data_IF_324962488860
#
_entry.id   IF_324962488860
#
_cell.length_a   1.000
_cell.length_b   1.000
_cell.length_c   1.000
_cell.angle_alpha   90.00
_cell.angle_beta   90.00
_cell.angle_gamma   90.00
#
_symmetry.space_group_name_H-M   'P 1'
#
loop_
_entity.id
_entity.type
_entity.pdbx_description
1 polymer ?
#
# COMPACT_ATOMS: atom_id res chain seq x y z
N UNK A 1 -3.86 -18.29 -33.09
CA UNK A 1 -4.75 -17.19 -32.90
C UNK A 1 -4.13 -16.67 -31.47
N UNK A 2 -4.54 -15.61 -30.79
CA UNK A 2 -4.09 -15.05 -30.38
C UNK A 2 -3.86 -15.45 -28.76
N UNK A 3 -2.47 -15.54 -27.90
CA UNK A 3 -2.02 -15.26 -26.63
C UNK A 3 -3.33 -14.73 -26.04
N UNK A 4 -4.43 -14.88 -24.67
CA UNK A 4 -3.61 -14.24 -23.41
C UNK A 4 -4.16 -15.03 -22.37
N UNK A 5 -3.39 -15.52 -21.03
CA UNK A 5 -3.89 -16.34 -19.98
C UNK A 5 -5.16 -15.50 -19.80
N UNK A 6 -6.25 -16.35 -19.12
CA UNK A 6 -7.74 -16.39 -18.23
C UNK A 6 -7.58 -16.79 -16.75
N UNK A 7 -6.37 -16.57 -16.79
CA UNK A 7 -6.01 -17.25 -15.33
C UNK A 7 -6.00 -15.73 -14.16
N UNK A 8 -7.31 -15.46 -13.42
CA UNK A 8 -6.82 -14.43 -12.25
C UNK A 8 -6.08 -14.52 -11.73
N UNK A 9 -5.38 -13.12 -11.71
CA UNK A 9 -4.06 -12.96 -11.44
C UNK A 9 -4.40 -12.55 -9.80
N UNK A 10 -3.51 -12.74 -9.20
CA UNK A 10 -3.53 -12.41 -7.02
C UNK A 10 -3.02 -11.34 -7.33
N UNK A 11 -2.55 -10.47 -8.50
CA UNK A 11 -1.65 -9.36 -8.58
C UNK A 11 -2.97 -8.33 -8.22
N UNK A 12 -3.60 -8.40 -8.25
CA UNK A 12 -5.06 -7.01 -8.07
C UNK A 12 -5.40 -7.11 -6.42
N UNK A 13 -5.17 -8.42 -5.50
CA UNK A 13 -5.82 -8.18 -4.36
C UNK A 13 -4.85 -7.55 -3.30
N UNK A 14 -3.52 -7.99 -3.70
CA UNK A 14 -2.24 -7.35 -2.99
C UNK A 14 -2.29 -5.49 -3.40
N UNK A 15 -2.38 -5.06 -4.47
CA UNK A 15 -2.53 -3.98 -4.80
C UNK A 15 -3.43 -3.21 -4.43
N UNK A 16 -4.83 -4.00 -4.11
CA UNK A 16 -6.15 -2.76 -3.85
C UNK A 16 -5.67 -2.18 -2.26
N UNK A 17 -4.92 -3.09 -1.28
CA UNK A 17 -4.54 -2.65 -0.05
C UNK A 17 -3.90 -1.14 0.00
N UNK A 18 -2.68 -1.69 -1.20
CA UNK A 18 -1.16 -0.73 -0.92
C UNK A 18 -2.22 0.67 -1.91
N UNK A 19 -2.80 0.21 -2.90
CA UNK A 19 -3.32 1.72 -3.78
C UNK A 19 -3.94 2.27 -2.91
N UNK A 20 -5.08 1.85 -2.23
CA UNK A 20 -6.25 2.48 -0.88
C UNK A 20 -5.20 3.31 0.04
N UNK A 21 -4.05 2.68 0.09
CA UNK A 21 -3.22 3.50 1.36
C UNK A 21 -2.43 4.85 0.55
N UNK A 22 -2.35 4.54 -0.90
CA UNK A 22 -1.73 5.70 -1.44
C UNK A 22 -2.65 6.79 -1.57
N UNK A 23 -3.89 6.47 -1.71
CA UNK A 23 -5.14 7.37 -2.40
C UNK A 23 -5.61 7.84 -0.65
N UNK A 24 -5.36 7.61 0.04
CA UNK A 24 -5.54 8.18 1.41
C UNK A 24 -4.48 9.03 1.98
N UNK A 25 -2.96 8.63 1.86
CA UNK A 25 -1.92 9.34 1.83
C UNK A 25 -2.16 10.28 1.02
N UNK A 26 -2.57 10.55 0.37
CA UNK A 26 -2.84 11.85 -0.71
C UNK A 26 -3.87 12.42 -0.26
N UNK A 27 -4.41 12.15 0.46
CA UNK A 27 -6.08 12.98 1.04
C UNK A 27 -5.39 13.69 2.21
N UNK A 28 -4.23 12.77 3.14
CA UNK A 28 -3.86 12.87 4.22
C UNK A 28 -4.82 12.67 5.55
N UNK A 29 -5.29 11.43 4.89
CA UNK A 29 -6.38 10.42 5.65
C UNK A 29 -5.68 9.67 6.70
N UNK A 30 -4.95 10.30 7.24
CA UNK A 30 -3.66 8.88 7.97
C UNK A 30 -4.48 7.61 8.75
N UNK A 31 -5.02 7.77 8.91
CA UNK A 31 -6.00 6.51 9.60
C UNK A 31 -6.39 5.40 8.95
N UNK A 32 -7.01 6.05 7.65
CA UNK A 32 -7.10 5.03 6.94
C UNK A 32 -5.87 4.57 5.80
N UNK A 33 -5.31 5.62 5.17
CA UNK A 33 -3.86 5.18 5.02
C UNK A 33 -3.11 4.21 5.61
N UNK A 34 -2.84 4.08 7.34
CA UNK A 34 -2.48 3.12 7.94
C UNK A 34 -3.64 1.77 8.21
N UNK A 35 -4.47 2.03 8.45
CA UNK A 35 -5.46 0.61 8.20
C UNK A 35 -4.92 -0.31 7.04
N UNK A 36 -4.93 0.77 5.84
CA UNK A 36 -4.59 -0.21 4.70
C UNK A 36 -3.38 -0.42 3.88
N UNK A 37 -2.46 0.27 4.49
CA UNK A 37 -1.17 -0.21 4.59
C UNK A 37 -0.99 -1.59 5.55
N UNK A 38 -1.12 -1.17 6.69
CA UNK A 38 -0.91 -2.69 7.49
C UNK A 38 -1.51 -3.54 6.84
N UNK A 39 -2.87 -4.01 6.17
CA UNK A 39 -3.59 -4.46 5.80
C UNK A 39 -2.34 -5.27 4.16
N UNK A 40 -1.76 -4.34 3.58
CA UNK A 40 -1.17 -4.89 2.22
C UNK A 40 0.66 -5.57 2.87
N UNK A 41 1.10 -4.94 3.92
CA UNK A 41 2.27 -5.84 4.99
C UNK A 41 1.94 -6.86 5.05
N UNK A 42 0.54 -7.00 5.81
CA UNK A 42 0.41 -8.53 5.76
C UNK A 42 0.26 -9.63 4.72
N UNK A 43 -0.02 -8.92 3.86
CA UNK A 43 -0.27 -9.87 2.67
C UNK A 43 0.74 -10.25 1.74
N UNK A 44 2.02 -8.81 2.13
CA UNK A 44 3.42 -8.89 1.47
C UNK A 44 4.45 -7.83 1.98
N UNK A 45 5.52 -8.78 2.47
CA UNK A 45 6.39 -7.55 3.52
C UNK A 45 6.88 -6.66 2.02
N UNK A 46 6.83 -6.92 1.25
CA UNK A 46 7.49 -5.99 0.21
C UNK A 46 7.15 -4.09 0.39
N UNK A 47 5.64 -4.21 0.67
CA UNK A 47 5.09 -3.08 0.85
C UNK A 47 5.41 -1.72 1.81
N UNK A 48 6.30 -2.64 2.82
CA UNK A 48 7.15 -2.04 3.90
C UNK A 48 8.27 -1.19 2.91
N UNK A 49 9.04 -1.66 2.48
CA UNK A 49 10.22 -1.15 1.71
C UNK A 49 9.38 0.29 0.38
N UNK A 50 8.62 -0.48 -0.07
CA UNK A 50 7.87 0.65 -1.39
C UNK A 50 7.74 1.67 -0.57
N UNK A 51 6.47 1.83 0.83
CA UNK A 51 6.08 2.73 1.78
C UNK A 51 7.24 3.97 2.00
N UNK A 52 8.61 2.97 2.35
CA UNK A 52 9.66 4.17 2.85
C UNK A 52 9.87 5.31 1.87
N UNK A 53 9.81 5.20 0.55
CA UNK A 53 10.24 5.92 -0.76
C UNK A 53 8.90 6.38 -1.25
N UNK A 54 7.75 5.65 -1.31
CA UNK A 54 6.93 6.16 -2.21
C UNK A 54 6.11 7.83 -1.74
N UNK A 55 5.84 9.03 -2.94
CA UNK A 55 5.57 9.86 -2.61
C UNK A 55 4.09 10.23 -2.06
N UNK A 56 3.44 9.24 -2.31
CA UNK A 56 1.89 9.04 -2.26
C UNK A 56 1.34 9.42 -0.10
N UNK A 57 3.02 8.77 0.28
CA UNK A 57 2.66 8.70 1.63
C UNK A 57 3.50 10.22 2.41
N UNK A 58 4.06 11.13 1.55
CA UNK A 58 4.76 12.32 2.22
C UNK A 58 4.24 12.98 3.20
N UNK A 59 3.07 13.25 2.82
CA UNK A 59 1.92 14.10 3.72
C UNK A 59 1.84 13.15 5.36
N UNK A 60 2.19 12.12 5.47
CA UNK A 60 1.75 11.30 6.10
C UNK A 60 2.87 10.66 7.07
N UNK A 61 4.25 11.09 6.26
CA UNK A 61 5.66 10.29 6.66
C UNK A 61 5.33 10.64 8.20
N UNK A 62 5.32 11.40 8.62
CA UNK A 62 5.92 12.13 10.08
C UNK A 62 4.61 11.23 11.53
N UNK A 63 4.12 10.69 10.44
CA UNK A 63 3.09 10.07 12.06
C UNK A 63 3.93 8.60 12.48
N UNK A 64 4.56 8.72 13.81
CA UNK A 64 4.87 7.56 14.89
C UNK A 64 4.54 6.44 13.73
N UNK A 65 2.81 6.11 14.12
CA UNK A 65 2.51 5.02 13.51
C UNK A 65 2.48 4.49 12.25
N UNK A 66 2.48 5.03 11.36
CA UNK A 66 2.91 5.46 9.38
C UNK A 66 4.44 4.83 10.01
N UNK A 67 5.00 5.65 10.80
CA UNK A 67 6.68 5.28 10.77
C UNK A 67 7.30 3.26 11.74
N UNK A 68 5.95 2.86 12.39
CA UNK A 68 6.22 1.78 12.94
C UNK A 68 5.69 0.67 11.93
N UNK A 69 5.25 1.20 10.94
CA UNK A 69 4.96 -0.09 9.75
C UNK A 69 6.20 -0.18 9.49
N UNK A 70 6.90 1.07 9.05
CA UNK A 70 7.89 0.71 8.20
C UNK A 70 9.41 0.46 8.68
N UNK A 71 9.34 -0.25 9.97
CA UNK A 71 10.53 -0.57 10.87
C UNK A 71 10.40 -2.26 10.40
#
# INVERSE_FOLDING_TARGET
MSSACSSYCPILAETVHYNKACCYGLQNNVELAIENLQRAINLDVKYQDMAKTDQDFEQIRGDERFQSLLS
#
